data_IF_109163086898
#
_entry.id   IF_109163086898
#
_cell.length_a   1.000
_cell.length_b   1.000
_cell.length_c   1.000
_cell.angle_alpha   90.00
_cell.angle_beta   90.00
_cell.angle_gamma   90.00
#
_symmetry.space_group_name_H-M   'P 1'
#
loop_
_entity.id
_entity.type
_entity.pdbx_description
1 polymer ?
#
# COMPACT_ATOMS: atom_id res chain seq x y z
N UNK A 1 -4.87 -4.77 -8.25
CA UNK A 1 -3.74 -5.06 -9.20
C UNK A 1 -4.43 -6.30 -9.75
N UNK A 2 -5.01 -7.19 -8.88
CA UNK A 2 -5.26 -8.60 -9.23
C UNK A 2 -6.62 -8.96 -9.75
N UNK A 3 -7.19 -8.04 -9.29
CA UNK A 3 -8.77 -8.23 -9.80
C UNK A 3 -9.39 -7.50 -11.94
N UNK A 4 -8.98 -6.29 -12.34
CA UNK A 4 -8.50 -6.20 -13.61
C UNK A 4 -7.20 -7.07 -14.44
N UNK A 5 -6.23 -7.82 -13.98
CA UNK A 5 -5.52 -8.85 -14.79
C UNK A 5 -6.59 -9.85 -14.62
N UNK A 6 -7.32 -10.28 -13.84
CA UNK A 6 -8.15 -11.99 -14.01
C UNK A 6 -8.95 -11.30 -15.39
N UNK A 7 -9.74 -9.77 -15.06
CA UNK A 7 -10.75 -9.63 -16.38
C UNK A 7 -9.81 -9.02 -18.08
N UNK A 8 -8.32 -9.44 -17.29
CA UNK A 8 -7.80 -9.32 -19.09
C UNK A 8 -7.99 -7.98 -19.60
N UNK A 9 -7.52 -6.75 -18.53
CA UNK A 9 -7.65 -5.63 -18.72
C UNK A 9 -6.04 -5.14 -18.57
N UNK A 10 -5.75 -4.05 -19.54
CA UNK A 10 -4.46 -3.97 -19.23
C UNK A 10 -4.11 -2.48 -18.50
N UNK A 11 -5.42 -1.89 -18.19
CA UNK A 11 -5.54 -1.01 -17.35
C UNK A 11 -6.91 -0.98 -17.07
N UNK A 12 -7.03 -0.72 -15.53
CA UNK A 12 -8.55 -0.93 -14.71
C UNK A 12 -9.42 -0.02 -15.63
N UNK A 13 -10.55 -0.55 -15.90
CA UNK A 13 -11.38 0.16 -17.14
C UNK A 13 -12.33 0.89 -15.92
N UNK A 14 -12.01 2.23 -15.71
CA UNK A 14 -12.82 3.58 -14.85
C UNK A 14 -13.03 3.70 -15.90
N UNK A 15 -14.25 4.34 -15.88
CA UNK A 15 -14.62 5.59 -17.06
C UNK A 15 -14.34 6.70 -16.02
N UNK A 16 -13.04 6.83 -15.76
CA UNK A 16 -12.78 8.13 -14.89
C UNK A 16 -12.45 9.29 -16.69
N UNK A 17 -13.20 10.13 -15.70
CA UNK A 17 -13.29 11.36 -16.46
C UNK A 17 -11.88 12.16 -15.51
N UNK A 18 -10.67 12.52 -16.42
CA UNK A 18 -9.95 13.27 -15.25
C UNK A 18 -10.73 14.61 -15.02
N UNK A 19 -11.07 14.44 -13.89
CA UNK A 19 -11.75 15.95 -13.13
C UNK A 19 -10.74 16.04 -12.06
N UNK A 20 -10.35 17.47 -11.78
CA UNK A 20 -9.86 17.78 -10.79
C UNK A 20 -10.88 17.84 -9.64
N UNK A 21 -10.10 17.54 -8.19
CA UNK A 21 -11.18 18.21 -7.14
C UNK A 21 -12.24 18.71 -7.30
N UNK A 22 -11.76 20.10 -7.76
CA UNK A 22 -12.35 20.82 -7.95
C UNK A 22 -13.75 21.04 -9.19
N UNK A 23 -13.38 20.22 -10.51
CA UNK A 23 -14.14 19.84 -11.26
C UNK A 23 -15.12 19.24 -10.80
N UNK A 24 -14.99 18.22 -9.92
CA UNK A 24 -16.02 16.75 -9.20
C UNK A 24 -16.73 18.25 -7.99
N UNK A 25 -16.29 19.04 -7.67
CA UNK A 25 -17.09 19.94 -6.54
C UNK A 25 -18.04 20.46 -7.40
N UNK A 26 -17.20 21.66 -8.75
CA UNK A 26 -18.40 22.18 -9.69
C UNK A 26 -19.66 21.44 -9.92
N UNK A 27 -19.41 20.06 -10.70
CA UNK A 27 -20.47 19.38 -11.22
C UNK A 27 -21.58 19.50 -10.28
N UNK A 28 -21.20 18.58 -8.81
CA UNK A 28 -21.86 18.25 -8.14
C UNK A 28 -22.65 19.56 -7.59
N UNK A 29 -21.98 20.85 -7.44
CA UNK A 29 -22.74 21.88 -6.91
C UNK A 29 -23.89 22.60 -8.00
N UNK A 30 -23.36 22.57 -9.34
CA UNK A 30 -24.03 22.42 -10.80
C UNK A 30 -25.56 21.81 -10.54
N UNK A 31 -25.23 19.93 -9.98
CA UNK A 31 -26.56 19.05 -10.37
C UNK A 31 -27.19 19.72 -9.11
N UNK A 32 -26.72 19.77 -7.97
CA UNK A 32 -27.81 20.57 -6.91
C UNK A 32 -29.18 21.91 -7.29
N UNK A 33 -28.06 22.73 -8.18
CA UNK A 33 -28.85 23.66 -8.47
C UNK A 33 -29.62 23.55 -9.73
N UNK A 34 -29.25 22.97 -10.52
CA UNK A 34 -30.75 22.22 -11.01
C UNK A 34 -31.55 21.66 -10.53
N UNK A 35 -31.55 20.56 -9.48
CA UNK A 35 -32.19 19.75 -8.98
C UNK A 35 -33.03 20.59 -8.22
N UNK A 36 -32.45 21.95 -7.47
CA UNK A 36 -33.24 22.81 -6.69
C UNK A 36 -34.41 24.01 -7.83
N UNK A 37 -33.71 23.97 -8.89
CA UNK A 37 -34.61 24.88 -9.78
C UNK A 37 -36.17 24.08 -10.21
N UNK A 38 -35.74 22.78 -10.50
CA UNK A 38 -36.92 22.07 -10.77
C UNK A 38 -38.04 21.50 -9.46
N UNK A 39 -37.37 21.33 -8.22
CA UNK A 39 -38.16 21.17 -6.98
C UNK A 39 -38.79 22.75 -6.73
N UNK A 40 -38.16 23.93 -6.98
CA UNK A 40 -38.44 24.78 -5.88
C UNK A 40 -38.80 25.21 -4.69
N UNK A 41 -40.03 24.98 -4.12
CA UNK A 41 -40.38 25.27 -2.60
C UNK A 41 -40.23 23.68 -1.81
N UNK A 42 -40.29 22.38 -2.86
CA UNK A 42 -39.54 21.66 -2.12
C UNK A 42 -38.52 21.10 -1.58
N UNK A 43 -37.46 21.61 -2.61
CA UNK A 43 -35.76 21.72 -2.18
C UNK A 43 -35.65 22.34 -0.79
N UNK A 44 -35.38 21.59 0.33
CA UNK A 44 -34.92 22.22 1.43
C UNK A 44 -33.26 22.59 1.62
N UNK A 45 -32.79 23.83 1.34
CA UNK A 45 -31.77 24.16 0.64
C UNK A 45 -30.72 24.29 2.22
N UNK A 46 -29.95 23.39 2.68
CA UNK A 46 -28.95 23.58 3.92
C UNK A 46 -27.55 23.94 3.58
N UNK A 47 -27.75 24.10 2.26
CA UNK A 47 -26.76 24.70 1.05
C UNK A 47 -25.24 23.63 1.55
N UNK A 48 -25.97 22.24 1.00
CA UNK A 48 -24.40 21.72 0.91
C UNK A 48 -24.27 20.71 -0.53
N UNK A 49 -23.02 20.58 -0.32
CA UNK A 49 -22.43 19.95 -1.51
C UNK A 49 -22.85 18.60 -1.67
N UNK A 50 -23.30 17.64 -0.61
CA UNK A 50 -23.87 16.27 -0.88
C UNK A 50 -24.80 16.30 -0.35
N UNK A 51 -26.12 16.55 -0.95
CA UNK A 51 -27.79 16.40 -0.15
C UNK A 51 -28.50 15.18 -0.97
N UNK A 52 -29.71 14.62 -0.67
CA UNK A 52 -30.37 14.30 -1.31
C UNK A 52 -31.27 14.71 -2.17
N UNK A 53 -32.28 14.24 -2.72
CA UNK A 53 -32.81 14.91 -3.94
C UNK A 53 -33.67 15.90 -3.54
N UNK A 54 -34.20 16.05 -2.31
CA UNK A 54 -34.61 17.13 -1.97
C UNK A 54 -33.82 18.21 -0.73
N UNK A 55 -32.71 18.30 -1.18
CA UNK A 55 -31.68 19.27 0.03
C UNK A 55 -31.42 18.34 1.10
N UNK A 56 -32.32 17.56 1.82
CA UNK A 56 -31.83 17.36 3.07
C UNK A 56 -30.37 16.66 3.17
N UNK A 57 -29.85 16.61 4.18
CA UNK A 57 -28.60 15.93 4.94
C UNK A 57 -28.22 14.63 4.42
N UNK A 58 -27.59 13.84 3.91
CA UNK A 58 -27.41 12.18 3.56
C UNK A 58 -26.67 11.84 4.41
N UNK A 59 -27.37 10.63 4.85
CA UNK A 59 -27.42 9.62 6.36
C UNK A 59 -25.91 9.02 6.11
N UNK A 60 -25.05 8.47 7.49
CA UNK A 60 -23.67 8.36 7.22
C UNK A 60 -23.39 6.89 6.25
N UNK A 61 -24.88 5.85 6.68
CA UNK A 61 -24.93 4.81 5.72
C UNK A 61 -25.58 5.19 4.12
N UNK A 62 -25.77 5.85 3.79
CA UNK A 62 -26.29 6.25 2.35
C UNK A 62 -25.10 5.87 1.41
N UNK A 63 -23.71 6.45 1.82
CA UNK A 63 -22.80 6.47 0.47
C UNK A 63 -22.13 4.68 0.39
N UNK A 64 -22.34 3.92 1.93
CA UNK A 64 -21.86 2.56 2.22
C UNK A 64 -23.02 2.10 1.23
N UNK A 65 -24.06 1.78 1.58
CA UNK A 65 -25.29 1.23 0.47
C UNK A 65 -25.53 1.55 -0.59
N UNK A 66 -25.21 2.32 -0.98
CA UNK A 66 -24.47 2.79 -2.73
C UNK A 66 -23.50 2.06 -3.30
N UNK A 67 -22.03 2.04 -2.49
CA UNK A 67 -21.05 1.23 -2.92
C UNK A 67 -21.68 -0.20 -2.57
N UNK A 68 -21.94 -0.55 -1.49
CA UNK A 68 -22.52 -2.55 -1.62
C UNK A 68 -23.60 -2.54 -2.86
N UNK A 69 -24.50 -1.41 -3.40
CA UNK A 69 -25.16 -1.77 -4.43
C UNK A 69 -24.47 -2.09 -5.55
N UNK A 70 -22.80 -1.14 -5.94
CA UNK A 70 -22.65 -1.14 -7.18
C UNK A 70 -21.75 -2.11 -6.82
N UNK A 71 -20.98 -2.85 -5.81
CA UNK A 71 -20.20 -3.64 -5.84
C UNK A 71 -21.28 -5.33 -6.17
N UNK A 72 -22.35 -5.19 -5.55
CA UNK A 72 -23.36 -6.25 -6.23
C UNK A 72 -23.68 -6.10 -7.69
N UNK A 73 -24.30 -5.32 -8.05
CA UNK A 73 -24.48 -4.89 -9.86
C UNK A 73 -23.55 -5.03 -10.85
N UNK A 74 -21.94 -4.57 -10.60
CA UNK A 74 -20.89 -5.32 -11.14
C UNK A 74 -19.98 -6.48 -11.10
N UNK A 75 -20.74 -7.49 -10.17
CA UNK A 75 -20.18 -8.42 -9.54
C UNK A 75 -18.48 -8.24 -9.07
N UNK A 76 -18.44 -7.36 -8.42
CA UNK A 76 -17.04 -7.02 -7.83
C UNK A 76 -16.39 -7.25 -6.28
N UNK A 77 -15.51 -7.41 -6.17
CA UNK A 77 -14.79 -8.07 -4.46
C UNK A 77 -15.54 -7.29 -3.50
N UNK A 78 -15.81 -7.71 -2.85
CA UNK A 78 -16.45 -7.21 -1.69
C UNK A 78 -15.47 -5.82 -0.72
N UNK A 79 -15.58 -4.81 -0.87
CA UNK A 79 -14.86 -3.83 -0.26
C UNK A 79 -15.75 -2.93 0.73
N UNK A 80 -15.27 -2.34 1.69
CA UNK A 80 -16.09 -1.18 2.57
C UNK A 80 -15.15 0.03 1.98
N UNK A 81 -16.32 1.17 2.44
CA UNK A 81 -15.72 2.22 1.94
C UNK A 81 -14.79 3.33 2.93
N UNK A 82 -14.31 2.79 3.78
CA UNK A 82 -12.99 3.12 4.43
C UNK A 82 -11.73 2.58 3.35
N UNK A 83 -12.03 1.23 2.71
CA UNK A 83 -11.05 1.07 1.87
C UNK A 83 -10.77 2.06 0.85
N UNK A 84 -11.31 2.42 0.62
CA UNK A 84 -11.03 3.73 -0.36
C UNK A 84 -10.28 4.75 -0.23
N UNK A 85 -10.12 5.15 1.29
CA UNK A 85 -9.03 6.07 1.99
C UNK A 85 -8.02 5.44 2.31
N UNK A 86 -7.56 4.26 2.49
CA UNK A 86 -6.54 2.99 2.49
C UNK A 86 -6.01 3.33 1.24
N UNK A 87 -6.75 2.87 -0.02
CA UNK A 87 -5.97 3.00 -1.41
C UNK A 87 -5.58 4.13 -1.59
N UNK A 88 -6.28 5.30 -1.27
CA UNK A 88 -5.81 6.79 -2.06
C UNK A 88 -4.49 7.19 -1.60
N UNK A 89 -4.40 6.81 0.23
CA UNK A 89 -3.31 6.74 1.16
C UNK A 89 -2.06 6.29 0.47
N UNK A 90 -2.36 5.06 0.11
CA UNK A 90 -1.31 3.71 -0.41
C UNK A 90 -0.76 4.67 -1.91
N UNK A 91 -1.77 5.35 -2.60
CA UNK A 91 -1.30 5.53 -4.23
C UNK A 91 -0.24 7.25 -3.76
N UNK A 92 -0.96 7.68 -2.59
CA UNK A 92 -0.34 9.10 -2.77
C UNK A 92 1.08 9.24 -2.17
N UNK A 93 1.58 7.75 -1.69
CA UNK A 93 3.12 7.72 -0.88
C UNK A 93 3.66 6.64 -1.54
N UNK A 94 3.10 5.99 -2.71
CA UNK A 94 3.24 5.54 -4.15
C UNK A 94 4.06 6.57 -4.74
N UNK A 95 3.67 7.52 -5.29
CA UNK A 95 3.44 8.69 -6.24
C UNK A 95 4.54 9.68 -5.89
N UNK A 96 4.47 9.93 -4.29
CA UNK A 96 5.13 10.99 -3.78
C UNK A 96 6.86 10.39 -3.65
N UNK A 97 6.95 8.73 -3.48
CA UNK A 97 8.42 8.82 -2.97
C UNK A 97 8.29 7.90 -1.99
N UNK A 98 7.54 8.03 -1.06
CA UNK A 98 7.56 7.56 0.79
C UNK A 98 7.69 8.59 1.55
N UNK A 99 6.88 9.96 0.88
CA UNK A 99 7.01 11.21 1.91
C UNK A 99 5.92 10.81 2.90
N UNK A 100 6.04 10.17 3.90
CA UNK A 100 5.15 9.86 4.62
C UNK A 100 4.25 11.26 5.73
N UNK A 101 5.18 12.30 5.82
CA UNK A 101 4.67 13.43 6.63
C UNK A 101 4.00 14.26 5.23
N UNK A 102 3.84 14.27 3.96
CA UNK A 102 3.36 14.36 2.93
C UNK A 102 1.42 14.31 3.09
N UNK A 103 1.95 13.10 2.69
CA UNK A 103 0.53 12.23 2.99
C UNK A 103 -0.17 12.09 4.49
N UNK A 104 0.50 12.21 5.63
CA UNK A 104 0.06 12.66 6.64
C UNK A 104 -0.82 13.94 6.99
N UNK A 105 -0.32 15.03 6.34
CA UNK A 105 -0.82 16.77 6.62
C UNK A 105 -2.21 16.45 5.27
N UNK A 106 -2.36 16.08 4.03
CA UNK A 106 -3.79 15.71 3.72
C UNK A 106 -4.42 14.43 4.55
N UNK A 107 -3.83 14.11 4.66
CA UNK A 107 -5.21 13.12 5.17
C UNK A 107 -5.72 12.49 7.12
N UNK A 108 -4.91 13.50 7.38
CA UNK A 108 -5.16 13.88 9.08
C UNK A 108 -4.68 12.98 9.96
N UNK A 109 -4.32 13.51 11.58
CA UNK A 109 -3.82 12.97 12.43
C UNK A 109 -4.18 11.61 13.32
N UNK A 110 -5.06 11.11 12.29
CA UNK A 110 -5.65 9.38 12.72
C UNK A 110 -5.14 8.38 11.98
N UNK A 111 -4.19 9.05 10.70
CA UNK A 111 -3.75 7.78 9.48
C UNK A 111 -1.82 7.41 10.04
N UNK A 112 -1.25 7.83 10.83
CA UNK A 112 0.05 7.66 11.20
C UNK A 112 0.42 6.19 11.17
N UNK A 113 -0.72 5.49 11.82
CA UNK A 113 -0.47 4.29 12.34
C UNK A 113 -0.46 3.25 10.94
N UNK A 114 -1.68 3.53 10.37
CA UNK A 114 -2.03 2.74 9.45
C UNK A 114 -1.14 3.09 8.34
N UNK A 115 -0.79 4.33 7.84
CA UNK A 115 -0.13 4.61 6.89
C UNK A 115 1.48 3.89 6.99
N UNK A 116 2.44 4.01 8.36
CA UNK A 116 3.77 3.07 8.53
C UNK A 116 3.18 1.74 8.03
N UNK A 117 2.29 0.96 9.03
CA UNK A 117 2.28 -0.43 8.78
C UNK A 117 1.77 -0.95 7.01
N UNK A 118 0.48 -0.44 6.46
CA UNK A 118 0.98 -0.71 5.23
C UNK A 118 1.47 -0.13 4.37
N UNK A 119 2.57 0.87 4.51
CA UNK A 119 3.73 1.25 3.47
C UNK A 119 4.72 0.55 3.66
N UNK A 120 4.98 -0.06 4.96
CA UNK A 120 6.09 -1.17 5.32
C UNK A 120 6.23 -2.13 4.31
N UNK A 121 5.49 -2.89 4.31
CA UNK A 121 5.30 -4.32 2.89
C UNK A 121 5.58 -3.46 1.48
N UNK A 122 5.19 -1.93 1.29
CA UNK A 122 5.64 -1.69 -0.15
C UNK A 122 6.60 -1.01 -0.31
N UNK A 123 7.36 -0.56 0.68
CA UNK A 123 8.72 0.12 0.62
C UNK A 123 9.54 -1.35 0.08
N UNK A 124 8.70 -2.51 1.03
CA UNK A 124 10.13 -3.88 1.39
C UNK A 124 9.93 -4.36 0.00
N UNK A 125 8.48 -4.38 -1.01
CA UNK A 125 8.12 -4.72 -2.30
C UNK A 125 9.31 -4.61 -3.06
N UNK A 126 8.97 -2.61 -3.35
CA UNK A 126 9.82 -1.83 -4.22
C UNK A 126 11.29 -2.17 -4.18
N UNK A 127 11.46 -2.41 -2.75
CA UNK A 127 12.98 -2.64 -2.36
C UNK A 127 13.94 -3.74 -2.98
N UNK A 128 12.71 -4.90 -3.17
CA UNK A 128 13.03 -6.10 -3.56
C UNK A 128 12.55 -6.24 -4.84
N UNK A 129 11.67 -5.50 -5.49
CA UNK A 129 12.19 -5.37 -7.03
C UNK A 129 13.30 -4.62 -7.40
N UNK A 130 14.14 -3.37 -6.86
CA UNK A 130 14.86 -3.32 -6.91
C UNK A 130 16.10 -3.88 -6.75
N UNK A 131 16.33 -4.64 -5.85
CA UNK A 131 17.10 -5.46 -5.72
C UNK A 131 16.92 -6.52 -7.02
N UNK A 132 15.92 -7.04 -7.36
CA UNK A 132 15.66 -7.95 -8.44
C UNK A 132 16.37 -7.33 -10.13
N UNK A 133 15.75 -6.49 -10.38
CA UNK A 133 16.11 -5.06 -11.35
C UNK A 133 17.77 -4.73 -11.20
N UNK A 134 18.63 -4.74 -10.06
CA UNK A 134 20.23 -4.29 -10.22
C UNK A 134 20.73 -5.50 -10.46
N UNK A 135 19.90 -6.92 -10.01
CA UNK A 135 20.48 -7.94 -9.58
C UNK A 135 20.23 -8.72 -11.56
N UNK A 136 19.23 -8.77 -11.99
CA UNK A 136 19.20 -8.55 -13.59
C UNK A 136 20.64 -7.52 -14.61
N UNK A 137 20.28 -6.27 -14.53
CA UNK A 137 20.77 -5.23 -14.97
C UNK A 137 22.12 -5.55 -14.83
N UNK A 138 22.71 -5.95 -13.58
CA UNK A 138 24.34 -5.60 -12.97
C UNK A 138 25.28 -7.34 -13.72
N UNK A 139 24.34 -8.25 -13.22
CA UNK A 139 24.66 -9.88 -13.15
C UNK A 139 24.68 -10.41 -14.90
N UNK A 140 23.06 -9.88 -15.08
CA UNK A 140 23.47 -10.96 -16.74
C UNK A 140 23.51 -10.11 -18.07
N UNK A 141 24.20 -9.54 -17.66
CA UNK A 141 24.89 -8.76 -19.42
C UNK A 141 26.37 -9.85 -19.26
N UNK A 142 25.87 -10.70 -19.85
CA UNK A 142 27.28 -11.50 -20.16
C UNK A 142 28.17 -10.87 -20.56
N UNK A 143 29.57 -11.37 -19.78
CA UNK A 143 30.78 -10.82 -19.35
C UNK A 143 30.96 -9.95 -18.18
N UNK A 144 30.55 -10.77 -17.25
CA UNK A 144 30.93 -10.77 -16.04
C UNK A 144 32.07 -11.56 -15.76
N UNK A 145 33.30 -11.14 -15.08
CA UNK A 145 34.83 -11.97 -14.40
C UNK A 145 34.25 -12.91 -13.53
N UNK A 146 34.37 -14.42 -14.03
CA UNK A 146 34.46 -15.82 -12.82
C UNK A 146 34.05 -15.55 -11.54
N UNK A 147 35.02 -14.57 -11.15
CA UNK A 147 35.45 -14.16 -9.95
C UNK A 147 34.26 -13.35 -8.78
N UNK A 148 33.27 -12.97 -9.39
CA UNK A 148 32.15 -12.37 -8.82
C UNK A 148 31.08 -13.49 -8.27
N UNK A 149 31.57 -15.01 -8.21
CA UNK A 149 31.00 -16.11 -7.97
C UNK A 149 31.93 -16.64 -6.72
N UNK A 150 32.56 -16.58 -6.55
CA UNK A 150 33.68 -16.61 -5.49
C UNK A 150 33.43 -16.65 -4.16
N UNK A 151 32.57 -18.07 -3.28
CA UNK A 151 32.59 -18.13 -2.42
C UNK A 151 32.02 -16.57 -0.92
N UNK A 152 30.77 -16.81 -1.00
CA UNK A 152 30.23 -16.42 0.00
C UNK A 152 29.93 -18.12 0.62
N UNK A 153 30.63 -18.90 1.24
CA UNK A 153 30.98 -20.07 1.94
C UNK A 153 29.99 -20.09 3.13
N UNK A 154 28.59 -20.01 2.96
CA UNK A 154 27.93 -20.28 3.86
C UNK A 154 28.56 -21.39 4.51
N UNK A 155 29.56 -21.01 5.63
CA UNK A 155 30.03 -22.36 6.74
C UNK A 155 28.71 -22.91 7.24
N UNK A 156 27.67 -24.00 6.86
CA UNK A 156 26.56 -24.43 7.50
C UNK A 156 27.00 -25.86 8.85
N UNK A 157 27.72 -25.01 9.34
CA UNK A 157 28.30 -26.03 10.86
C UNK A 157 26.87 -26.42 11.24
N UNK A 158 26.70 -27.70 10.72
CA UNK A 158 25.86 -28.98 11.85
C UNK A 158 25.97 -28.88 13.07
N UNK A 159 24.38 -28.43 13.65
CA UNK A 159 24.84 -28.36 15.30
C UNK A 159 23.73 -29.41 15.25
N UNK A 160 25.11 -30.06 16.52
CA UNK A 160 25.05 -31.67 16.99
C UNK A 160 23.48 -30.98 17.25
N UNK A 161 22.59 -32.50 17.56
CA UNK A 161 21.21 -32.27 18.27
C UNK A 161 21.14 -32.01 19.83
N UNK A 162 21.96 -32.23 20.07
CA UNK A 162 22.34 -31.75 21.41
C UNK A 162 22.57 -30.17 21.77
N UNK A 163 22.66 -29.26 21.19
CA UNK A 163 23.16 -27.78 21.32
C UNK A 163 21.54 -27.26 20.58
N UNK A 164 20.87 -26.84 21.80
CA UNK A 164 20.12 -25.20 21.23
C UNK A 164 20.49 -24.76 20.57
N UNK A 165 20.06 -24.53 19.13
CA UNK A 165 19.92 -23.49 18.25
C UNK A 165 19.54 -21.86 18.54
N UNK A 166 18.73 -21.98 19.52
CA UNK A 166 17.66 -20.76 20.01
C UNK A 166 18.97 -20.43 21.29
N UNK A 167 19.73 -20.45 21.74
CA UNK A 167 20.35 -19.99 22.77
C UNK A 167 22.28 -19.75 22.10
N UNK A 168 22.18 -20.50 20.93
CA UNK A 168 23.23 -20.46 20.43
C UNK A 168 23.45 -19.23 19.73
N UNK A 169 22.41 -18.67 19.14
CA UNK A 169 21.82 -17.43 18.32
C UNK A 169 21.77 -16.42 18.84
N UNK A 170 21.78 -16.50 20.31
CA UNK A 170 21.45 -15.42 21.27
C UNK A 170 23.14 -15.12 21.83
N UNK A 171 23.66 -15.91 21.94
CA UNK A 171 24.95 -16.12 22.08
C UNK A 171 26.14 -15.21 21.31
N UNK A 172 26.08 -16.06 19.84
CA UNK A 172 26.58 -15.33 18.78
C UNK A 172 26.56 -13.80 18.44
N UNK A 173 25.39 -13.64 18.79
CA UNK A 173 24.67 -12.35 18.52
C UNK A 173 25.32 -11.15 19.51
N UNK A 174 26.17 -11.41 20.10
CA UNK A 174 26.90 -10.99 21.05
C UNK A 174 28.57 -11.10 20.15
N UNK A 175 29.09 -9.66 19.38
CA UNK A 175 30.29 -10.18 18.83
C UNK A 175 31.54 -10.17 20.03
N UNK A 176 31.59 -9.69 21.29
CA UNK A 176 32.75 -10.05 22.18
C UNK A 176 32.67 -12.09 22.58
N UNK A 177 31.32 -12.32 22.40
CA UNK A 177 31.23 -13.76 22.60
C UNK A 177 31.46 -14.40 21.68
N UNK A 178 31.06 -14.15 20.39
CA UNK A 178 31.37 -14.76 18.92
C UNK A 178 33.20 -14.87 18.71
N UNK A 179 33.81 -13.69 18.99
CA UNK A 179 35.11 -13.89 18.79
C UNK A 179 36.02 -14.96 19.71
N UNK A 180 35.84 -14.53 21.15
CA UNK A 180 36.25 -15.95 22.04
C UNK A 180 35.54 -17.05 21.28
N UNK A 181 34.73 -17.50 20.98
CA UNK A 181 34.21 -19.01 20.59
C UNK A 181 34.92 -18.95 18.81
N UNK A 182 35.44 -18.28 18.21
CA UNK A 182 36.50 -18.30 17.48
C UNK A 182 37.79 -18.62 17.66
N UNK A 183 38.11 -18.20 18.57
CA UNK A 183 39.37 -18.06 19.32
C UNK A 183 39.92 -19.52 20.08
N UNK A 184 38.95 -19.85 20.44
CA UNK A 184 39.02 -21.31 21.02
C UNK A 184 38.98 -22.39 19.74
N UNK A 185 37.87 -22.05 19.17
CA UNK A 185 38.10 -23.17 17.79
C UNK A 185 39.05 -23.49 17.28
N UNK A 186 39.68 -22.10 16.93
CA UNK A 186 41.22 -22.06 16.51
C UNK A 186 42.00 -22.42 17.38
N UNK A 187 42.39 -22.73 18.67
CA UNK A 187 42.90 -23.51 19.30
C UNK A 187 43.31 -24.58 19.53
N UNK A 188 41.80 -25.62 19.36
CA UNK A 188 41.55 -26.55 19.64
C UNK A 188 41.56 -27.58 18.43
N UNK A 189 42.31 -26.84 17.11
CA UNK A 189 42.42 -27.37 15.60
C UNK A 189 43.89 -27.30 15.81
#
# INVERSE_FOLDING_TARGET
MHAAVIAGLATIPAIVRELSDDDAVIAMVDANIKVKEVLGEEYIDYNLVMATTFGNPIGTGAIRGQLKKLIEEHNLSPVVFHSLRHSSVTYKLKLNGGDIKAVQGDSGHSQVDMVTDVYSHIIDEDRRRNAELFEESFYEKKNLDPKMHDETTFQTVDVPDDVDAELLAKVLANPEMKALLASLAKAMK
#
